data_IF_819796865060
#
_entry.id   IF_819796865060
#
_cell.length_a   1.000
_cell.length_b   1.000
_cell.length_c   1.000
_cell.angle_alpha   90.00
_cell.angle_beta   90.00
_cell.angle_gamma   90.00
#
_symmetry.space_group_name_H-M   'P 1'
#
loop_
_entity.id
_entity.type
_entity.pdbx_description
1 polymer ?
#
# COMPACT_ATOMS: atom_id res chain seq x y z
N UNK A 1 -13.43 -17.98 -15.49
CA UNK A 1 -14.95 -17.14 -15.34
C UNK A 1 -13.87 -16.28 -14.91
N UNK A 2 -13.61 -14.60 -15.37
CA UNK A 2 -12.92 -13.87 -14.58
C UNK A 2 -13.95 -13.04 -13.24
N UNK A 3 -13.84 -13.09 -12.61
CA UNK A 3 -15.02 -12.30 -11.44
C UNK A 3 -14.44 -10.88 -11.48
N UNK A 4 -15.53 -9.93 -11.80
CA UNK A 4 -15.26 -8.56 -12.08
C UNK A 4 -14.23 -7.70 -12.50
N UNK A 5 -14.16 -7.78 -13.75
CA UNK A 5 -13.33 -6.27 -13.63
C UNK A 5 -13.30 -5.03 -12.86
N UNK A 6 -12.66 -4.78 -11.83
CA UNK A 6 -12.76 -3.76 -10.85
C UNK A 6 -12.88 -2.36 -11.40
N UNK A 7 -13.58 -1.73 -12.32
CA UNK A 7 -13.28 -0.32 -12.66
C UNK A 7 -13.62 0.75 -12.04
N UNK A 8 -11.88 1.26 -12.19
CA UNK A 8 -11.81 2.53 -11.68
C UNK A 8 -12.74 3.84 -11.17
N UNK A 9 -12.79 3.97 -12.67
CA UNK A 9 -14.38 4.99 -12.78
C UNK A 9 -15.44 4.72 -12.38
N UNK A 10 -16.06 3.61 -11.59
CA UNK A 10 -16.98 3.51 -11.09
C UNK A 10 -16.86 3.61 -9.27
N UNK A 11 -16.05 3.54 -8.74
CA UNK A 11 -15.57 3.93 -7.36
C UNK A 11 -16.22 5.41 -7.29
N UNK A 12 -16.92 5.60 -6.17
CA UNK A 12 -17.52 6.65 -6.08
C UNK A 12 -16.54 7.70 -4.99
N UNK A 13 -16.47 8.96 -5.29
CA UNK A 13 -16.00 9.95 -5.38
C UNK A 13 -15.28 10.30 -4.25
N UNK A 14 -15.23 9.09 -2.89
CA UNK A 14 -15.23 9.28 -1.38
C UNK A 14 -15.33 7.62 -0.68
N UNK A 15 -14.51 7.15 -0.72
CA UNK A 15 -14.65 5.69 0.46
C UNK A 15 -15.73 6.57 1.80
N UNK A 16 -16.88 5.63 1.88
CA UNK A 16 -18.19 6.30 2.57
C UNK A 16 -17.13 6.39 3.69
N UNK A 17 -17.16 7.39 4.83
CA UNK A 17 -17.00 7.59 5.74
C UNK A 17 -16.83 6.71 7.37
N UNK A 18 -18.29 6.34 7.33
CA UNK A 18 -18.76 5.13 7.84
C UNK A 18 -18.26 3.54 7.55
N UNK A 19 -17.23 3.24 6.47
CA UNK A 19 -17.13 2.37 5.59
C UNK A 19 -15.42 1.59 6.72
N UNK A 20 -15.45 0.21 6.64
CA UNK A 20 -14.16 -0.54 7.19
C UNK A 20 -13.27 -0.41 6.46
N UNK A 21 -13.52 -0.22 4.91
CA UNK A 21 -12.66 0.12 3.62
C UNK A 21 -11.85 1.55 4.18
N UNK A 22 -12.77 2.84 4.55
CA UNK A 22 -12.42 4.20 5.00
C UNK A 22 -11.62 4.37 5.84
N UNK A 23 -11.72 3.55 7.11
CA UNK A 23 -11.27 3.11 8.22
C UNK A 23 -9.73 2.34 8.04
N UNK A 24 -9.91 1.94 7.71
CA UNK A 24 -8.48 1.03 7.59
C UNK A 24 -7.33 1.96 6.30
N UNK A 25 -7.76 2.19 5.38
CA UNK A 25 -6.94 3.10 4.50
C UNK A 25 -6.53 4.63 5.21
N UNK A 26 -7.74 5.02 5.52
CA UNK A 26 -7.32 6.28 6.56
C UNK A 26 -6.12 5.73 7.56
N UNK A 27 -6.01 4.93 8.42
CA UNK A 27 -4.68 4.24 9.13
C UNK A 27 -3.66 4.10 8.48
N UNK A 28 -3.60 3.48 7.06
CA UNK A 28 -2.43 3.02 6.84
C UNK A 28 -2.41 4.23 6.27
N UNK A 29 -2.86 4.92 5.71
CA UNK A 29 -2.14 6.10 5.31
C UNK A 29 -1.57 7.08 5.65
N UNK A 30 -2.35 7.70 7.39
CA UNK A 30 -1.64 7.72 8.18
C UNK A 30 0.22 7.61 8.96
N UNK A 31 0.18 6.38 8.78
CA UNK A 31 1.03 5.60 8.59
C UNK A 31 2.21 5.78 7.56
N UNK A 32 1.82 5.78 6.16
CA UNK A 32 2.77 5.67 4.75
C UNK A 32 2.81 6.89 4.77
N UNK A 33 1.96 7.72 4.56
CA UNK A 33 1.93 9.22 3.94
C UNK A 33 1.76 10.06 4.53
N UNK A 34 1.54 10.49 5.87
CA UNK A 34 1.15 11.56 7.18
C UNK A 34 0.66 12.48 6.09
N UNK A 35 1.12 13.27 5.49
CA UNK A 35 1.48 14.56 4.16
C UNK A 35 0.56 14.32 3.55
N UNK A 36 -0.15 13.41 3.34
CA UNK A 36 -1.59 13.39 2.27
C UNK A 36 -1.31 12.92 1.16
N UNK A 37 -2.45 13.18 -0.23
CA UNK A 37 -2.16 13.01 -0.94
C UNK A 37 -1.08 13.63 -2.15
N UNK A 38 -0.08 14.50 -1.84
CA UNK A 38 0.95 14.75 -2.47
C UNK A 38 1.97 14.59 -1.35
N UNK A 39 1.91 13.64 -0.82
CA UNK A 39 3.67 13.47 0.41
C UNK A 39 3.89 12.55 -1.32
N UNK A 40 5.48 12.37 -0.65
CA UNK A 40 6.49 11.78 -1.13
C UNK A 40 7.63 11.42 -0.55
N UNK A 41 8.49 10.38 -0.77
CA UNK A 41 9.63 10.04 -0.22
C UNK A 41 10.61 11.51 0.20
N UNK A 42 10.69 11.84 0.94
CA UNK A 42 11.66 12.99 1.65
C UNK A 42 12.58 13.26 0.95
N UNK A 43 13.32 12.33 0.52
CA UNK A 43 14.90 12.43 -0.03
C UNK A 43 14.88 12.39 -1.60
N UNK A 44 13.25 11.97 -1.74
CA UNK A 44 13.53 11.82 -3.14
C UNK A 44 14.20 12.83 -4.31
N UNK A 45 15.14 12.14 -5.42
CA UNK A 45 15.83 12.84 -6.23
C UNK A 45 15.78 12.66 -7.27
N UNK A 46 15.22 13.46 -8.54
CA UNK A 46 14.28 14.51 -8.43
C UNK A 46 13.21 14.43 -7.55
N UNK A 47 12.30 15.79 -6.99
CA UNK A 47 11.40 15.42 -6.24
C UNK A 47 10.22 15.81 -7.52
N UNK A 48 9.30 15.35 -6.85
CA UNK A 48 7.81 15.59 -7.85
C UNK A 48 8.04 17.25 -8.22
N UNK A 49 8.17 17.47 -9.92
CA UNK A 49 7.62 19.31 -10.39
C UNK A 49 6.80 20.11 -10.17
N UNK A 50 5.59 19.58 -9.32
CA UNK A 50 4.52 19.89 -8.83
C UNK A 50 3.83 18.92 -7.74
N UNK A 51 2.60 19.74 -7.05
CA UNK A 51 1.91 18.43 -5.79
C UNK A 51 1.51 17.09 -7.45
N UNK A 52 1.76 16.23 -6.32
CA UNK A 52 0.84 15.07 -6.86
C UNK A 52 0.01 14.81 -7.69
N UNK A 53 -1.02 15.34 -7.06
CA UNK A 53 -2.73 15.55 -7.01
C UNK A 53 -2.94 16.04 -8.36
N UNK A 54 -2.29 17.08 -8.67
CA UNK A 54 -2.45 17.77 -10.39
C UNK A 54 -1.68 17.01 -11.56
N UNK A 55 -0.73 16.40 -11.32
CA UNK A 55 -0.33 15.48 -12.42
C UNK A 55 -0.76 14.29 -12.37
N UNK A 56 -1.10 14.22 -14.02
CA UNK A 56 -1.04 12.72 -14.51
C UNK A 56 -0.77 11.75 -14.21
N UNK A 57 -1.09 10.24 -14.31
CA UNK A 57 -0.51 9.20 -13.90
C UNK A 57 0.85 8.96 -14.45
N UNK A 58 0.72 9.13 -16.06
CA UNK A 58 2.08 9.10 -17.11
C UNK A 58 3.28 9.89 -16.49
N UNK A 59 2.79 11.17 -15.78
CA UNK A 59 3.60 12.00 -15.35
C UNK A 59 3.99 11.90 -13.96
N UNK A 60 3.65 11.14 -13.01
CA UNK A 60 4.06 10.22 -11.97
C UNK A 60 4.78 9.14 -12.57
N UNK A 61 4.52 8.78 -12.64
CA UNK A 61 5.32 7.85 -13.42
C UNK A 61 6.49 8.06 -14.11
N UNK A 62 6.39 8.85 -14.56
CA UNK A 62 7.87 10.08 -15.10
C UNK A 62 8.83 9.80 -14.41
N UNK A 63 7.88 10.96 -13.29
CA UNK A 63 8.92 11.00 -12.39
C UNK A 63 9.64 9.94 -11.71
N UNK A 64 8.79 8.79 -11.37
CA UNK A 64 9.04 7.74 -10.52
C UNK A 64 10.17 6.78 -10.79
N UNK A 65 10.14 6.39 -11.98
CA UNK A 65 11.26 6.53 -12.68
C UNK A 65 12.99 7.12 -12.39
N UNK A 66 12.80 8.38 -12.38
CA UNK A 66 13.88 9.34 -12.12
C UNK A 66 14.16 9.50 -10.61
N UNK A 67 13.58 9.42 -9.71
CA UNK A 67 13.18 8.73 -8.56
C UNK A 67 13.79 7.75 -7.63
N UNK A 68 13.25 6.66 -8.28
CA UNK A 68 14.34 5.57 -8.05
C UNK A 68 15.55 5.02 -8.62
N UNK A 69 16.09 6.15 -9.47
CA UNK A 69 17.33 6.01 -9.98
C UNK A 69 18.28 6.23 -9.17
N UNK A 70 19.44 5.48 -8.58
CA UNK A 70 20.15 5.41 -7.77
C UNK A 70 21.29 6.22 -7.98
N UNK A 71 21.62 6.72 -9.56
CA UNK A 71 22.59 7.62 -9.91
C UNK A 71 22.32 8.83 -9.41
N UNK A 72 21.22 9.17 -9.08
CA UNK A 72 21.06 10.88 -8.56
C UNK A 72 20.99 10.79 -6.93
N UNK A 73 21.35 9.44 -6.60
CA UNK A 73 21.63 9.80 -4.91
C UNK A 73 22.91 9.89 -4.38
N UNK A 74 23.29 10.41 -2.88
CA UNK A 74 24.80 10.16 -2.47
C UNK A 74 24.94 8.52 -2.23
N UNK A 75 26.49 7.86 -2.03
CA UNK A 75 26.26 6.87 -1.70
C UNK A 75 25.56 6.23 0.37
N UNK A 76 25.04 5.66 0.34
CA UNK A 76 24.32 5.36 1.75
C UNK A 76 23.48 6.29 1.70
N UNK A 77 22.63 6.61 1.04
CA UNK A 77 21.14 7.81 0.73
C UNK A 77 20.28 6.54 0.54
N UNK A 78 19.11 6.68 1.47
CA UNK A 78 17.85 5.30 0.59
C UNK A 78 17.50 6.05 -0.78
N UNK A 79 17.34 5.07 -1.32
CA UNK A 79 16.29 5.21 -2.81
C UNK A 79 14.76 5.14 -2.54
N UNK A 80 14.08 5.82 -3.24
CA UNK A 80 12.61 5.57 -2.81
C UNK A 80 11.49 6.43 -3.92
N UNK A 81 10.81 5.89 -4.83
CA UNK A 81 10.34 6.23 -5.85
C UNK A 81 8.41 6.55 -5.32
N UNK A 82 8.48 6.33 -3.97
CA UNK A 82 7.26 6.20 -2.80
C UNK A 82 6.50 7.67 -3.62
N UNK A 83 5.03 7.63 -3.79
CA UNK A 83 4.37 8.26 -4.17
C UNK A 83 2.78 7.87 -3.06
N UNK A 84 2.89 9.83 -3.09
CA UNK A 84 1.41 10.00 -2.60
C UNK A 84 0.53 9.18 -0.68
N UNK A 85 -0.65 9.44 -0.51
CA UNK A 85 -1.11 9.44 0.80
C UNK A 85 -0.86 7.21 1.21
N UNK A 86 -0.84 7.15 0.21
CA UNK A 86 -0.07 5.62 0.34
C UNK A 86 0.69 4.96 0.25
N UNK A 87 1.90 5.77 -1.02
CA UNK A 87 3.28 5.67 -0.88
C UNK A 87 3.38 4.66 -1.64
N UNK A 88 2.65 4.44 -2.74
CA UNK A 88 2.56 3.67 -4.22
C UNK A 88 4.50 3.75 -4.49
N UNK A 89 5.12 2.94 -5.25
CA UNK A 89 6.12 2.85 -5.46
C UNK A 89 5.89 2.19 -7.19
N UNK A 90 6.96 2.75 -7.37
CA UNK A 90 7.17 2.29 -9.12
C UNK A 90 6.91 1.19 -9.71
N UNK A 91 7.60 -0.25 -8.90
CA UNK A 91 6.92 -1.46 -9.29
C UNK A 91 5.23 -1.57 -9.17
N UNK A 92 4.62 -0.94 -7.92
CA UNK A 92 3.70 -1.39 -7.80
C UNK A 92 2.80 -0.30 -8.37
N UNK A 93 3.26 1.17 -9.20
CA UNK A 93 2.60 1.74 -9.99
C UNK A 93 2.13 1.18 -11.41
N UNK A 94 3.44 0.08 -11.78
CA UNK A 94 2.91 -0.47 -13.06
C UNK A 94 1.76 -1.62 -12.86
N UNK A 95 1.94 -2.40 -11.86
CA UNK A 95 0.62 -3.24 -11.69
C UNK A 95 -0.56 -2.24 -11.62
N UNK A 96 -0.78 -1.82 -10.90
CA UNK A 96 -1.91 -0.61 -10.77
C UNK A 96 -2.27 -0.13 -11.96
N UNK A 97 -1.88 0.03 -12.54
CA UNK A 97 -1.80 1.05 -14.29
C UNK A 97 -2.83 -0.26 -14.98
N UNK A 98 -1.93 -1.28 -14.82
CA UNK A 98 -2.56 -2.71 -15.99
C UNK A 98 -3.43 -3.08 -15.05
N UNK A 99 -3.89 -3.17 -14.16
CA UNK A 99 -4.72 -4.22 -13.28
C UNK A 99 -6.13 -3.59 -12.98
N UNK A 100 -6.03 -1.60 -13.20
CA UNK A 100 -7.24 -0.71 -13.43
C UNK A 100 -7.39 -0.33 -15.07
N UNK A 101 -6.32 -0.61 -15.80
CA UNK A 101 -6.50 -0.03 -17.20
C UNK A 101 -6.77 1.33 -17.26
N UNK A 102 -5.35 1.64 -17.09
CA UNK A 102 -5.32 3.45 -16.87
C UNK A 102 -5.11 3.32 -17.94
N UNK A 103 -5.05 4.59 -18.86
CA UNK A 103 -4.16 5.07 -19.95
C UNK A 103 -2.96 5.86 -19.59
N UNK A 104 -2.90 6.55 -18.61
CA UNK A 104 -1.84 7.62 -17.80
C UNK A 104 -2.53 8.42 -18.04
N UNK A 105 -3.68 9.08 -18.60
CA UNK A 105 -4.38 10.42 -18.50
C UNK A 105 -5.16 10.87 -17.52
N UNK A 106 -5.33 9.69 -16.55
CA UNK A 106 -6.22 10.15 -15.53
C UNK A 106 -4.89 10.69 -14.62
N UNK A 107 -5.50 12.17 -13.58
CA UNK A 107 -5.04 12.77 -12.49
C UNK A 107 -5.05 11.75 -11.54
N UNK A 108 -3.72 11.73 -11.08
CA UNK A 108 -3.46 11.21 -10.13
C UNK A 108 -3.69 11.97 -8.31
N UNK A 109 -4.81 11.96 -8.40
CA UNK A 109 -6.10 12.61 -7.32
C UNK A 109 -6.16 12.38 -6.67
N UNK A 110 -6.60 12.30 -5.55
CA UNK A 110 -7.30 11.66 -4.10
C UNK A 110 -7.98 10.62 -4.29
N UNK A 111 -8.92 10.56 -5.16
CA UNK A 111 -9.89 9.87 -5.64
C UNK A 111 -9.16 8.30 -6.43
N UNK A 112 -7.96 8.77 -7.34
CA UNK A 112 -7.22 8.02 -7.80
C UNK A 112 -6.35 6.88 -6.99
N UNK A 113 -5.77 7.87 -6.18
CA UNK A 113 -5.00 7.12 -4.93
C UNK A 113 -5.85 6.12 -4.21
N UNK A 114 -7.11 6.60 -3.35
CA UNK A 114 -8.02 5.76 -2.68
C UNK A 114 -8.29 4.37 -3.53
N UNK A 115 -8.64 4.84 -5.41
CA UNK A 115 -8.66 3.92 -5.71
C UNK A 115 -8.34 2.77 -6.18
N UNK A 116 -6.79 2.95 -5.86
CA UNK A 116 -5.23 2.03 -6.07
C UNK A 116 -5.04 1.33 -4.37
N UNK A 117 -5.25 2.20 -3.31
CA UNK A 117 -5.26 1.83 -2.28
C UNK A 117 -6.32 0.40 -2.19
N UNK A 118 -7.44 0.91 -2.22
CA UNK A 118 -8.91 -0.33 -2.59
C UNK A 118 -8.39 -1.31 -3.09
N UNK A 119 -8.11 -1.51 -4.58
CA UNK A 119 -7.47 -2.37 -4.97
C UNK A 119 -6.30 -3.27 -4.70
N UNK A 120 -5.22 -2.86 -4.09
CA UNK A 120 -4.29 -3.47 -2.81
C UNK A 120 -4.51 -3.73 -1.69
N UNK A 121 -5.81 -3.41 -1.12
CA UNK A 121 -6.88 -4.03 -0.39
C UNK A 121 -7.23 -5.16 -0.62
N UNK A 122 -8.12 -5.51 -1.63
CA UNK A 122 -8.83 -6.48 -2.35
C UNK A 122 -7.69 -7.12 -2.82
N UNK A 123 -6.07 -7.19 -3.26
CA UNK A 123 -5.59 -7.96 -3.62
C UNK A 123 -4.72 -8.64 -2.67
N UNK A 124 -4.88 -8.12 -1.97
CA UNK A 124 -4.06 -8.57 0.03
C UNK A 124 -5.14 -9.72 0.73
N UNK A 125 -6.49 -9.59 0.39
CA UNK A 125 -7.63 -10.42 1.01
C UNK A 125 -8.58 -10.02 1.96
N UNK A 126 -8.93 -8.74 1.25
CA UNK A 126 -9.86 -7.72 1.93
C UNK A 126 -11.34 -8.70 2.20
N UNK A 127 -11.75 -9.22 1.02
CA UNK A 127 -12.74 -9.66 0.91
C UNK A 127 -13.45 -11.31 1.96
N UNK A 128 -12.62 -11.83 1.47
CA UNK A 128 -12.11 -12.97 2.38
C UNK A 128 -11.70 -12.53 4.28
N UNK A 129 -11.13 -11.28 4.28
CA UNK A 129 -11.18 -10.90 5.66
C UNK A 129 -12.44 -10.45 6.23
N UNK A 130 -13.21 -9.49 5.58
CA UNK A 130 -14.59 -9.01 6.00
C UNK A 130 -15.67 -9.68 6.15
N UNK A 131 -15.42 -11.51 5.46
CA UNK A 131 -16.60 -12.44 5.61
C UNK A 131 -15.86 -13.35 6.64
N UNK A 132 -14.77 -13.44 6.89
CA UNK A 132 -14.23 -13.76 8.23
C UNK A 132 -14.04 -15.10 7.85
N UNK A 133 -13.17 -15.20 6.80
CA UNK A 133 -12.62 -16.32 5.85
C UNK A 133 -11.44 -16.69 6.02
N UNK A 134 -10.60 -15.63 6.74
CA UNK A 134 -9.29 -15.57 6.79
C UNK A 134 -8.80 -15.01 7.96
N UNK A 135 -7.59 -15.48 9.09
CA UNK A 135 -7.14 -15.12 10.48
C UNK A 135 -6.84 -13.67 10.50
N UNK A 136 -7.06 -12.80 11.12
CA UNK A 136 -6.93 -11.38 11.51
C UNK A 136 -5.07 -11.31 11.03
N UNK A 137 -4.48 -12.19 11.54
CA UNK A 137 -2.60 -12.40 11.72
C UNK A 137 -2.49 -12.53 10.25
N UNK A 138 -2.82 -13.63 9.43
CA UNK A 138 -3.11 -13.70 7.97
C UNK A 138 -3.05 -12.32 6.98
N UNK A 139 -4.00 -11.91 7.25
CA UNK A 139 -4.81 -10.72 6.70
C UNK A 139 -3.99 -9.45 6.99
N UNK A 140 -3.23 -9.24 8.12
CA UNK A 140 -2.55 -8.50 8.90
C UNK A 140 -0.95 -8.29 8.60
N UNK A 141 -0.30 -9.87 8.16
CA UNK A 141 0.84 -9.95 7.42
C UNK A 141 0.43 -9.68 5.61
N UNK A 142 -0.40 -10.11 5.42
CA UNK A 142 -0.63 -9.72 3.88
C UNK A 142 -0.45 -8.18 3.68
N UNK A 143 -1.28 -7.42 4.77
CA UNK A 143 -1.24 -5.63 4.31
C UNK A 143 0.53 -5.12 4.48
N UNK A 144 1.14 -6.16 5.62
CA UNK A 144 2.42 -5.61 6.12
C UNK A 144 3.22 -6.10 5.03
N UNK A 145 3.43 -6.71 3.75
CA UNK A 145 3.89 -7.25 2.67
C UNK A 145 3.64 -6.36 1.39
N UNK A 146 2.37 -5.36 1.28
CA UNK A 146 2.24 -3.90 0.46
C UNK A 146 2.93 -2.90 1.44
N UNK A 147 2.68 -2.56 2.60
CA UNK A 147 2.56 -0.89 3.54
C UNK A 147 3.71 -1.54 4.16
N UNK A 148 4.93 -0.75 3.91
CA UNK A 148 6.21 -0.99 4.77
C UNK A 148 5.78 -0.49 6.61
N UNK A 149 5.23 0.40 6.71
CA UNK A 149 4.98 1.26 7.72
C UNK A 149 4.45 0.27 8.92
N UNK A 150 3.24 -0.97 8.20
CA UNK A 150 2.89 -2.04 9.11
C UNK A 150 3.22 -2.65 9.48
N UNK A 151 3.10 -3.52 10.89
CA UNK A 151 4.39 -4.57 11.78
C UNK A 151 3.94 -5.91 10.85
N UNK A 152 4.37 -7.15 10.81
CA UNK A 152 4.01 -8.58 10.98
C UNK A 152 3.56 -8.53 11.87
N UNK A 153 2.39 -9.28 11.90
CA UNK A 153 1.56 -9.83 12.91
C UNK A 153 1.91 -10.78 13.48
N UNK A 154 2.38 -11.83 12.67
CA UNK A 154 3.02 -12.99 13.35
C UNK A 154 4.62 -13.74 12.42
N UNK A 155 5.20 -14.87 12.96
CA UNK A 155 6.35 -15.46 12.15
C UNK A 155 7.53 -14.43 12.92
N UNK A 156 8.69 -15.10 12.28
CA UNK A 156 9.87 -14.02 13.02
C UNK A 156 10.32 -12.58 12.68
N UNK A 157 9.54 -12.42 12.00
CA UNK A 157 9.17 -10.64 11.74
C UNK A 157 7.69 -10.25 12.58
N UNK A 158 7.29 -10.69 13.07
CA UNK A 158 6.35 -10.33 14.36
C UNK A 158 6.82 -8.63 15.01
N UNK A 159 5.94 -8.22 14.84
CA UNK A 159 6.09 -6.12 15.48
C UNK A 159 7.14 -5.67 14.71
N UNK A 160 7.67 -6.13 13.35
CA UNK A 160 8.75 -5.41 12.04
C UNK A 160 8.16 -5.17 11.35
N UNK A 161 8.74 -4.10 9.77
CA UNK A 161 7.98 -3.90 9.16
C UNK A 161 8.48 -5.43 8.38
N UNK A 162 7.76 -5.76 7.21
CA UNK A 162 8.24 -6.80 6.44
C UNK A 162 10.08 -6.41 5.47
N UNK A 163 9.56 -5.47 5.19
CA UNK A 163 10.89 -4.78 4.58
C UNK A 163 12.12 -3.95 5.94
N UNK A 164 11.90 -4.53 7.20
CA UNK A 164 12.69 -3.89 7.72
C UNK A 164 14.63 -4.46 6.94
N UNK A 165 15.34 -2.94 7.79
CA UNK A 165 16.63 -2.63 6.93
C UNK A 165 17.03 -2.76 5.39
N UNK A 166 15.33 -2.66 4.81
CA UNK A 166 15.47 -2.16 3.14
C UNK A 166 15.29 -0.69 3.31
N UNK A 167 16.05 -0.03 2.97
CA UNK A 167 16.33 1.57 2.74
C UNK A 167 15.61 2.29 3.34
N UNK A 168 16.16 1.34 5.02
CA UNK A 168 15.26 2.59 6.32
C UNK A 168 13.99 2.49 6.72
N UNK A 169 13.26 1.25 5.70
CA UNK A 169 11.86 0.92 6.20
C UNK A 169 12.13 0.16 7.41
N UNK A 170 10.43 0.59 7.98
CA UNK A 170 10.47 -0.06 9.65
C UNK A 170 8.69 0.44 9.90
N UNK A 171 8.81 -0.19 10.81
CA UNK A 171 7.48 -0.39 11.51
C UNK A 171 7.09 0.85 12.09
N UNK A 172 6.31 1.78 12.12
CA UNK A 172 5.50 3.21 12.67
C UNK A 172 4.54 2.89 13.99
N UNK A 173 4.06 1.76 13.91
CA UNK A 173 3.28 1.13 15.20
C UNK A 173 3.37 -0.33 15.69
N UNK A 174 2.81 -0.71 16.60
CA UNK A 174 3.16 -1.50 16.98
C UNK A 174 2.53 -2.42 17.18
N UNK A 175 2.53 -4.05 16.68
CA UNK A 175 2.20 -5.26 15.99
C UNK A 175 0.77 -4.95 17.03
N UNK A 176 0.29 -4.99 18.27
CA UNK A 176 -0.62 -4.70 19.12
C UNK A 176 -1.62 -3.91 18.81
N UNK A 177 -1.23 -2.62 18.42
CA UNK A 177 -1.91 -1.32 17.44
C UNK A 177 -2.67 -1.77 16.59
N UNK A 178 -1.96 -2.22 15.65
CA UNK A 178 -2.55 -2.58 14.19
C UNK A 178 -3.25 -3.98 14.37
N UNK A 179 -3.11 -4.60 15.29
CA UNK A 179 -3.98 -5.85 15.48
C UNK A 179 -6.06 -5.28 15.99
N UNK A 180 -5.38 -4.64 17.04
CA UNK A 180 -6.54 -3.90 17.53
C UNK A 180 -7.13 -2.95 16.07
N UNK A 181 -6.59 -2.40 15.73
CA UNK A 181 -7.06 -1.56 14.49
C UNK A 181 -7.91 -2.64 13.96
N UNK A 182 -7.22 -3.69 12.83
CA UNK A 182 -8.28 -4.52 12.36
C UNK A 182 -9.40 -5.23 12.91
N UNK A 183 -9.31 -5.45 14.23
CA UNK A 183 -10.32 -6.01 15.19
C UNK A 183 -11.78 -5.33 15.54
N UNK A 184 -11.20 -3.83 15.38
CA UNK A 184 -11.79 -2.90 15.68
C UNK A 184 -12.79 -1.89 14.23
N UNK A 185 -12.45 -2.63 13.44
CA UNK A 185 -12.84 -1.70 11.71
C UNK A 185 -14.49 -1.85 11.97
N UNK A 186 -14.93 -0.57 11.65
CA UNK A 186 -16.89 -0.52 11.85
C UNK A 186 -17.23 -1.28 10.78
N UNK A 187 -18.21 -2.00 11.35
CA UNK A 187 -19.60 -2.53 10.55
C UNK A 187 -18.74 -3.98 10.26
N UNK A 188 -18.09 -4.67 10.79
CA UNK A 188 -17.62 -5.69 10.83
C UNK A 188 -17.76 -6.92 12.44
N UNK A 189 -18.68 -7.70 12.34
CA UNK A 189 -18.73 -8.18 13.44
C UNK A 189 -17.63 -8.81 14.43
N UNK A 190 -17.22 -9.42 15.19
CA UNK A 190 -16.63 -9.68 16.10
C UNK A 190 -15.58 -11.38 15.17
N UNK A 191 -14.37 -11.22 14.56
CA UNK A 191 -13.62 -12.09 13.90
C UNK A 191 -14.23 -13.64 14.20
N UNK A 192 -14.75 -14.23 13.22
CA UNK A 192 -14.96 -15.76 13.87
C UNK A 192 -14.05 -16.78 13.96
N UNK A 193 -13.73 -17.14 14.64
CA UNK A 193 -12.01 -17.75 14.91
C UNK A 193 -12.54 -19.07 13.58
N UNK A 194 -11.31 -18.72 12.93
CA UNK A 194 -10.94 -19.69 11.30
C UNK A 194 -9.48 -20.40 12.30
N UNK A 195 -10.00 -21.60 11.94
CA UNK A 195 -8.74 -22.38 12.42
C UNK A 195 -6.99 -22.02 11.65
N UNK A 196 -6.06 -21.94 12.29
CA UNK A 196 -5.20 -20.84 11.15
C UNK A 196 -4.38 -22.05 10.50
N UNK A 197 -5.18 -23.14 9.98
CA UNK A 197 -4.75 -24.41 8.95
C UNK A 197 -5.50 -23.92 7.67
N UNK A 198 -6.56 -23.05 7.57
CA UNK A 198 -6.61 -22.65 5.79
C UNK A 198 -5.22 -22.00 5.27
N UNK A 199 -5.00 -22.60 4.56
CA UNK A 199 -4.10 -21.84 3.46
C UNK A 199 -4.77 -20.95 2.89
N UNK A 200 -4.35 -19.68 2.94
CA UNK A 200 -5.39 -18.64 1.99
C UNK A 200 -5.89 -19.60 0.37
N UNK A 201 -6.50 -19.31 -0.08
CA UNK A 201 -7.30 -19.23 -1.30
C UNK A 201 -6.07 -17.97 -2.08
N UNK A 202 -4.90 -18.50 -2.48
CA UNK A 202 -3.61 -17.85 -3.34
C UNK A 202 -4.39 -16.04 -3.27
N UNK A 203 -3.50 -15.39 -1.96
CA UNK A 203 -2.64 -13.89 -1.90
C UNK A 203 -2.26 -13.83 -2.91
N UNK A 204 -2.63 -12.94 -3.72
CA UNK A 204 -1.48 -12.66 -5.01
C UNK A 204 -0.27 -11.94 -4.38
N UNK A 205 0.76 -12.76 -4.83
CA UNK A 205 2.10 -12.43 -4.26
C UNK A 205 2.55 -10.91 -5.84
N UNK A 206 1.49 -10.33 -6.57
CA UNK A 206 1.71 -9.42 -7.53
C UNK A 206 1.81 -8.25 -7.01
N UNK A 207 1.23 -7.98 -5.78
CA UNK A 207 0.94 -6.60 -5.16
C UNK A 207 2.34 -6.12 -3.88
N UNK A 208 2.86 -7.14 -3.94
CA UNK A 208 4.36 -6.44 -2.84
C UNK A 208 5.44 -5.52 -3.47
N UNK A 209 5.55 -4.85 -2.93
CA UNK A 209 6.49 -3.69 -3.22
C UNK A 209 8.03 -4.66 -4.04
N UNK A 210 7.93 -4.55 -5.25
CA UNK A 210 9.74 -5.05 -5.78
C UNK A 210 10.41 -3.83 -4.58
N UNK A 211 11.66 -4.54 -3.86
CA UNK A 211 12.38 -3.51 -3.66
C UNK A 211 13.08 -2.74 -3.90
N UNK A 212 13.36 -1.24 -4.08
CA UNK A 212 13.66 -0.66 -5.10
C UNK A 212 14.95 -0.33 -4.69
N UNK A 213 16.41 0.14 -5.52
CA UNK A 213 17.73 -0.18 -5.16
C UNK A 213 18.77 0.09 -4.07
N UNK A 214 18.76 -0.88 -3.41
CA UNK A 214 19.46 -0.60 -1.99
C UNK A 214 20.48 0.25 -2.28
N UNK A 215 20.35 1.22 -0.63
CA UNK A 215 21.71 1.80 -0.38
C UNK A 215 22.77 0.52 -0.46
N UNK A 216 23.76 0.27 -1.69
CA UNK A 216 25.11 -0.34 -2.10
C UNK A 216 25.90 0.37 -0.28
N UNK A 217 26.66 -1.27 -0.25
CA UNK A 217 27.36 -1.13 1.15
C UNK A 217 28.27 0.02 1.68
N UNK A 218 28.05 0.06 2.97
CA UNK A 218 28.59 0.93 3.36
C UNK A 218 30.44 1.02 3.29
#
# INVERSE_FOLDING_TARGET
MCATCFDARKLRSSLDPASPEHALLSFIGSQEGPGGYDDFFRAANPRPPRPLTTMKVREVRAWQRQAANRANYRRGTPVSSAAGRYQIVSGTMDHLIDALALTGEELFDAKLQDAMGLYLLSEAGWEEFKGGRVATAHFGDALARVWAALPALSGPKKGRSWYHNFNGNRATVSASEFHGVLAGLPGLGKPKAVKANGAPTRVARSTEPVPEAEAGPR
#
